data_IF_499737220208
#
_entry.id   IF_499737220208
#
_cell.length_a   1.000
_cell.length_b   1.000
_cell.length_c   1.000
_cell.angle_alpha   90.00
_cell.angle_beta   90.00
_cell.angle_gamma   90.00
#
_symmetry.space_group_name_H-M   'P 1'
#
loop_
_entity.id
_entity.type
_entity.pdbx_description
1 polymer ?
#
# COMPACT_ATOMS: atom_id res chain seq x y z
N UNK A 1 3.18 -1.78 -7.23
CA UNK A 1 1.60 -2.00 -6.74
C UNK A 1 1.14 -1.71 -7.90
N UNK A 2 -0.03 -2.26 -8.38
CA UNK A 2 -0.62 -2.15 -9.48
C UNK A 2 -2.28 -1.77 -8.46
N UNK A 3 -2.15 -0.28 -8.54
CA UNK A 3 -3.09 0.32 -8.37
C UNK A 3 -4.38 -0.43 -8.91
N UNK A 4 -4.75 -1.23 -8.45
CA UNK A 4 -5.98 -2.05 -9.17
C UNK A 4 -7.23 -0.43 -8.61
N UNK A 5 -7.37 0.12 -9.78
CA UNK A 5 -8.26 1.29 -9.62
C UNK A 5 -9.78 0.34 -9.82
N UNK A 6 -10.06 0.06 -8.37
CA UNK A 6 -10.92 -0.68 -7.79
C UNK A 6 -11.87 0.97 -8.01
N UNK A 7 -12.60 1.06 -8.99
CA UNK A 7 -14.06 2.08 -8.46
C UNK A 7 -15.10 1.76 -8.01
N UNK A 8 -14.70 1.92 -6.33
CA UNK A 8 -15.51 2.12 -5.72
C UNK A 8 -16.25 2.86 -6.53
N UNK A 9 -18.03 2.29 -7.13
CA UNK A 9 -18.82 3.52 -7.48
C UNK A 9 -19.01 4.59 -7.05
N UNK A 10 -18.39 5.18 -6.63
CA UNK A 10 -18.41 6.48 -6.31
C UNK A 10 -17.84 7.54 -7.46
N UNK A 11 -18.90 7.53 -8.44
CA UNK A 11 -19.18 9.00 -8.52
C UNK A 11 -18.56 8.66 -10.30
N UNK A 12 -19.46 8.91 -11.56
CA UNK A 12 -19.74 9.25 -12.36
C UNK A 12 -18.94 11.08 -12.68
N UNK A 13 -18.56 11.66 -11.48
CA UNK A 13 -18.63 13.15 -11.59
C UNK A 13 -17.49 13.59 -10.82
N UNK A 14 -16.99 12.79 -9.86
CA UNK A 14 -15.34 13.09 -9.28
C UNK A 14 -14.28 12.90 -9.88
N UNK A 15 -13.41 14.00 -9.53
CA UNK A 15 -11.65 13.81 -10.35
C UNK A 15 -11.13 12.81 -9.80
N UNK A 16 -10.75 11.64 -10.57
CA UNK A 16 -9.65 10.55 -9.94
C UNK A 16 -8.57 10.75 -10.64
N UNK A 17 -7.60 11.58 -9.51
CA UNK A 17 -5.97 11.67 -9.68
C UNK A 17 -5.05 10.69 -9.29
N UNK A 18 -3.74 10.73 -10.71
CA UNK A 18 -2.61 9.46 -10.22
C UNK A 18 -1.64 10.30 -9.74
N UNK A 19 -1.17 10.89 -8.74
CA UNK A 19 0.15 11.75 -8.66
C UNK A 19 1.28 11.32 -8.65
N UNK A 20 2.36 12.32 -8.84
CA UNK A 20 3.57 12.47 -9.53
C UNK A 20 4.88 10.84 -8.35
N UNK A 21 4.29 10.82 -6.97
CA UNK A 21 4.82 10.13 -7.09
C UNK A 21 4.56 8.32 -6.80
N UNK A 22 3.44 7.96 -7.48
CA UNK A 22 3.40 6.80 -8.20
C UNK A 22 4.61 6.14 -9.08
N UNK A 23 4.96 5.74 -9.54
CA UNK A 23 5.48 4.95 -10.54
C UNK A 23 4.54 3.65 -11.19
N UNK A 24 4.62 4.17 -13.15
CA UNK A 24 3.37 3.86 -13.46
C UNK A 24 3.62 2.80 -14.66
N UNK A 25 3.04 1.85 -14.79
CA UNK A 25 3.13 0.45 -16.41
C UNK A 25 1.98 1.28 -17.27
N UNK A 26 2.43 1.87 -17.85
CA UNK A 26 1.74 2.14 -19.40
C UNK A 26 1.17 1.16 -19.62
N UNK A 27 1.40 -0.13 -20.06
CA UNK A 27 0.97 -1.48 -20.94
C UNK A 27 -0.01 -1.62 -19.35
N UNK A 28 0.55 -2.10 -18.39
CA UNK A 28 -0.89 -2.46 -17.17
C UNK A 28 -2.44 -1.17 -17.29
N UNK A 29 -1.80 -0.04 -17.12
CA UNK A 29 -2.66 1.53 -17.25
C UNK A 29 -3.96 1.12 -18.39
N UNK A 30 -3.45 0.47 -19.76
CA UNK A 30 -3.61 0.62 -20.91
C UNK A 30 -4.95 -0.04 -20.99
N UNK A 31 -4.03 -1.54 -20.12
CA UNK A 31 -5.48 -2.60 -19.95
C UNK A 31 -6.32 -2.51 -19.16
N UNK A 32 -6.13 -1.99 -17.82
CA UNK A 32 -7.20 -1.66 -17.20
C UNK A 32 -7.99 -0.80 -17.41
N UNK A 33 -7.66 0.61 -18.20
CA UNK A 33 -8.50 1.41 -19.08
C UNK A 33 -9.78 1.01 -20.03
N UNK A 34 -8.81 0.11 -20.73
CA UNK A 34 -9.95 -1.41 -21.49
C UNK A 34 -10.90 -1.94 -20.74
N UNK A 35 -10.34 -2.97 -19.83
CA UNK A 35 -11.25 -3.44 -18.60
C UNK A 35 -12.42 -2.32 -17.79
N UNK A 36 -12.04 -1.52 -18.12
CA UNK A 36 -12.92 -0.61 -17.47
C UNK A 36 -14.39 -0.17 -18.38
N UNK A 37 -13.62 0.27 -19.66
CA UNK A 37 -14.42 0.34 -20.59
C UNK A 37 -15.71 -0.36 -20.74
N UNK A 38 -14.82 -1.78 -21.05
CA UNK A 38 -15.69 -3.31 -21.22
C UNK A 38 -16.93 -2.95 -20.87
N UNK A 39 -16.52 -2.90 -18.96
CA UNK A 39 -17.59 -3.21 -18.16
C UNK A 39 -18.22 -1.55 -17.61
N UNK A 40 -18.37 -0.55 -18.82
CA UNK A 40 -19.25 0.61 -18.65
C UNK A 40 -18.81 1.35 -17.42
N UNK A 41 -17.82 1.62 -17.21
CA UNK A 41 -17.13 2.18 -16.35
C UNK A 41 -16.62 3.47 -16.89
N UNK A 42 -17.45 4.54 -16.67
CA UNK A 42 -16.02 5.75 -17.44
C UNK A 42 -15.10 6.72 -16.72
N UNK A 43 -14.36 6.95 -17.63
CA UNK A 43 -12.49 7.18 -17.08
C UNK A 43 -12.25 8.86 -17.42
N UNK A 44 -13.20 9.51 -17.77
CA UNK A 44 -13.63 10.75 -18.53
C UNK A 44 -12.99 11.45 -17.54
N UNK A 45 -13.20 10.98 -16.27
CA UNK A 45 -12.67 11.79 -14.95
C UNK A 45 -11.10 11.47 -13.98
N UNK A 46 -10.69 10.67 -15.15
CA UNK A 46 -9.17 10.37 -14.45
C UNK A 46 -7.98 11.56 -15.00
N UNK A 47 -7.32 11.41 -14.31
CA UNK A 47 -6.06 12.59 -14.34
C UNK A 47 -4.71 12.23 -14.07
N UNK A 48 -3.75 12.08 -14.85
CA UNK A 48 -2.36 11.35 -14.98
C UNK A 48 -1.22 12.39 -14.62
N UNK A 49 -0.34 12.23 -13.11
CA UNK A 49 1.05 13.29 -13.78
C UNK A 49 1.55 13.12 -14.66
N UNK A 50 2.06 14.56 -15.58
CA UNK A 50 3.00 14.42 -16.55
C UNK A 50 4.19 14.23 -15.45
N UNK A 51 4.59 14.43 -13.87
CA UNK A 51 5.61 13.88 -13.52
C UNK A 51 6.09 12.69 -12.71
N UNK A 52 4.99 11.67 -13.01
CA UNK A 52 4.84 10.40 -12.53
C UNK A 52 6.05 9.72 -13.43
N UNK A 53 6.66 8.78 -12.65
CA UNK A 53 7.74 8.05 -13.60
C UNK A 53 7.25 6.44 -14.41
N UNK A 54 7.78 6.34 -15.10
CA UNK A 54 7.28 5.04 -15.87
C UNK A 54 8.16 4.33 -15.82
N UNK A 55 7.01 3.05 -15.53
CA UNK A 55 8.24 1.14 -15.20
C UNK A 55 7.93 0.81 -16.95
N UNK A 56 9.17 0.74 -17.49
CA UNK A 56 9.40 -0.09 -18.94
C UNK A 56 9.74 -1.62 -18.39
N UNK A 57 9.78 -1.94 -19.21
CA UNK A 57 10.68 -4.17 -19.03
C UNK A 57 11.25 -4.24 -19.14
N UNK A 58 12.52 -3.12 -19.22
CA UNK A 58 14.00 -3.52 -18.17
C UNK A 58 13.96 -2.76 -16.95
N UNK A 59 12.65 -2.20 -16.15
CA UNK A 59 12.85 -2.74 -14.68
C UNK A 59 12.66 -3.55 -14.01
N UNK A 60 11.31 -4.73 -14.91
CA UNK A 60 10.66 -5.54 -14.45
C UNK A 60 11.88 -6.52 -14.73
N UNK A 61 12.18 -6.70 -15.97
CA UNK A 61 13.70 -7.46 -16.26
C UNK A 61 14.83 -7.72 -14.98
N UNK A 62 14.95 -6.36 -14.26
CA UNK A 62 15.75 -6.38 -13.92
C UNK A 62 15.45 -6.51 -11.88
N UNK A 63 14.10 -6.03 -11.68
CA UNK A 63 13.90 -6.95 -10.38
C UNK A 63 13.69 -8.40 -10.49
N UNK A 64 13.56 -9.13 -11.44
CA UNK A 64 13.91 -10.47 -11.18
C UNK A 64 15.18 -11.53 -11.42
N UNK A 65 15.87 -10.28 -12.09
CA UNK A 65 17.59 -10.56 -12.33
C UNK A 65 17.93 -10.65 -10.71
N UNK A 66 17.75 -9.51 -9.80
CA UNK A 66 18.02 -8.88 -8.56
C UNK A 66 17.45 -9.76 -7.78
N UNK A 67 16.20 -10.21 -7.80
CA UNK A 67 15.94 -10.97 -6.46
C UNK A 67 16.15 -12.41 -7.02
N UNK A 68 16.45 -12.82 -7.94
CA UNK A 68 16.68 -14.20 -8.13
C UNK A 68 19.03 -14.21 -8.10
N UNK A 69 19.34 -13.49 -8.63
CA UNK A 69 20.70 -13.18 -7.22
C UNK A 69 21.14 -13.30 -5.94
N UNK A 70 19.91 -12.99 -5.17
CA UNK A 70 19.40 -13.15 -3.92
C UNK A 70 19.58 -14.55 -3.13
N UNK A 71 19.07 -15.61 -3.93
CA UNK A 71 18.83 -16.85 -3.43
C UNK A 71 18.00 -16.93 -2.45
N UNK A 72 18.49 -16.92 -1.05
CA UNK A 72 17.94 -17.26 0.11
C UNK A 72 17.64 -16.09 1.24
N UNK A 73 18.14 -15.00 0.35
CA UNK A 73 18.05 -13.44 1.03
C UNK A 73 17.12 -12.63 0.31
N UNK A 74 16.47 -13.22 -0.80
CA UNK A 74 15.13 -12.57 -1.39
C UNK A 74 14.33 -12.02 -0.54
N UNK A 75 13.78 -10.89 -0.50
CA UNK A 75 13.11 -9.37 0.14
C UNK A 75 11.35 -10.13 -0.14
N UNK A 76 11.53 -11.16 -1.10
CA UNK A 76 9.54 -11.44 -1.83
C UNK A 76 9.51 -10.41 -2.49
N UNK A 77 9.60 -9.55 -3.77
CA UNK A 77 9.30 -8.42 -4.37
C UNK A 77 8.02 -9.30 -5.17
N UNK A 78 7.44 -8.25 -5.67
CA UNK A 78 6.21 -8.42 -6.67
C UNK A 78 6.39 -8.48 -8.33
N UNK A 79 7.58 -8.73 -8.41
CA UNK A 79 8.30 -8.85 -9.64
C UNK A 79 7.58 -7.75 -10.99
N UNK A 80 7.31 -6.46 -10.31
CA UNK A 80 7.10 -5.19 -11.00
C UNK A 80 8.02 -4.17 -11.21
N UNK A 81 9.03 -4.54 -11.28
CA UNK A 81 9.90 -3.28 -11.69
C UNK A 81 9.51 -1.82 -10.80
N UNK A 82 9.14 -2.10 -9.63
CA UNK A 82 8.88 -1.21 -8.81
C UNK A 82 9.83 -0.40 -8.09
N UNK A 83 10.82 -1.34 -7.62
CA UNK A 83 12.50 -0.58 -7.01
C UNK A 83 13.10 -0.48 -8.02
N UNK A 84 13.54 -1.06 -8.98
CA UNK A 84 13.85 -0.28 -10.38
C UNK A 84 13.49 1.00 -10.83
N UNK A 85 12.18 0.99 -11.12
CA UNK A 85 12.24 2.17 -11.19
C UNK A 85 12.01 3.97 -10.39
N UNK A 86 11.70 3.05 -8.62
CA UNK A 86 12.09 4.25 -7.92
C UNK A 86 13.92 4.80 -8.42
N UNK A 87 14.75 3.14 -7.40
CA UNK A 87 16.01 3.74 -8.31
C UNK A 87 16.27 4.54 -9.28
N UNK A 88 15.82 4.36 -10.43
CA UNK A 88 16.28 5.16 -11.81
C UNK A 88 15.99 6.80 -11.26
N UNK A 89 14.58 6.99 -10.53
CA UNK A 89 14.21 8.16 -10.22
C UNK A 89 15.18 8.96 -9.19
N UNK A 90 15.56 8.43 -8.36
CA UNK A 90 16.35 9.20 -7.39
C UNK A 90 17.84 8.63 -7.74
N UNK A 91 18.18 7.97 -8.74
CA UNK A 91 19.78 8.16 -9.78
C UNK A 91 19.46 9.42 -11.17
N UNK A 92 17.97 9.84 -11.25
CA UNK A 92 17.48 11.17 -11.98
C UNK A 92 17.67 10.47 -13.49
N UNK A 93 17.84 9.35 -13.59
CA UNK A 93 18.07 8.66 -14.55
C UNK A 93 16.53 8.03 -15.41
N UNK A 94 15.34 8.30 -15.02
CA UNK A 94 13.90 8.17 -14.66
C UNK A 94 13.40 8.33 -15.51
N UNK A 95 12.31 8.09 -17.01
CA UNK A 95 11.31 8.81 -17.44
C UNK A 95 10.20 9.02 -17.30
N UNK A 96 9.45 9.95 -17.41
CA UNK A 96 8.74 10.32 -16.66
C UNK A 96 8.00 9.99 -17.80
N UNK A 97 6.36 10.62 -17.09
CA UNK A 97 4.89 10.52 -18.19
C UNK A 97 5.38 11.52 -19.36
N UNK A 98 5.79 12.61 -18.96
CA UNK A 98 5.94 13.40 -19.92
C UNK A 98 6.69 12.78 -21.35
N UNK A 99 7.88 12.52 -20.39
CA UNK A 99 8.93 11.91 -21.80
C UNK A 99 8.99 11.47 -22.18
N UNK A 100 7.53 10.48 -21.82
CA UNK A 100 7.41 9.35 -23.01
C UNK A 100 5.71 9.50 -23.71
N UNK A 101 5.60 10.90 -23.56
CA UNK A 101 4.62 11.55 -24.62
C UNK A 101 5.41 12.29 -25.83
N UNK A 102 6.37 12.57 -25.37
CA UNK A 102 7.01 13.19 -26.58
C UNK A 102 8.29 12.43 -27.34
N UNK A 103 8.03 11.81 -28.79
CA UNK A 103 8.96 10.91 -29.51
C UNK A 103 10.61 10.98 -29.53
N UNK A 104 10.64 12.21 -29.41
CA UNK A 104 12.59 12.64 -29.81
C UNK A 104 12.91 12.16 -28.07
N UNK A 105 12.08 13.14 -27.27
CA UNK A 105 12.32 12.84 -25.66
C UNK A 105 12.94 11.71 -25.35
N UNK A 106 11.77 10.83 -25.43
CA UNK A 106 11.96 9.13 -24.97
C UNK A 106 12.17 8.56 -25.98
N UNK A 107 12.60 8.64 -27.50
CA UNK A 107 13.61 7.70 -27.94
C UNK A 107 15.20 8.18 -27.18
N UNK A 108 15.71 9.27 -27.26
CA UNK A 108 16.82 9.50 -26.60
C UNK A 108 17.43 9.15 -25.26
N UNK A 109 16.35 9.44 -24.34
CA UNK A 109 16.05 8.66 -22.78
C UNK A 109 15.91 7.19 -22.79
N UNK A 110 15.40 6.74 -23.55
CA UNK A 110 15.09 5.15 -23.45
C UNK A 110 16.48 4.53 -24.30
N UNK A 111 16.89 5.26 -25.38
CA UNK A 111 18.46 4.44 -25.64
C UNK A 111 19.47 4.59 -24.55
N UNK A 112 19.91 6.11 -24.19
CA UNK A 112 21.15 5.68 -23.09
C UNK A 112 20.58 4.95 -21.86
N UNK A 113 19.23 4.62 -21.25
CA UNK A 113 18.85 3.75 -19.90
C UNK A 113 19.58 2.26 -20.53
N UNK A 114 18.92 2.20 -22.00
CA UNK A 114 18.93 0.67 -22.07
C UNK A 114 20.50 0.48 -22.68
N UNK A 115 21.10 0.98 -22.85
CA UNK A 115 22.49 1.06 -23.07
C UNK A 115 23.25 0.48 -21.90
N UNK A 116 22.71 1.19 -20.66
CA UNK A 116 23.24 1.19 -19.11
C UNK A 116 22.28 0.12 -18.58
N UNK A 117 21.69 -0.38 -18.69
CA UNK A 117 20.85 -1.53 -18.07
C UNK A 117 21.61 -2.92 -19.07
N UNK A 118 21.26 -2.85 -20.58
CA UNK A 118 21.97 -4.15 -21.36
C UNK A 118 23.19 -4.43 -20.63
N UNK A 119 24.04 -4.10 -20.03
CA UNK A 119 25.42 -3.48 -19.99
C UNK A 119 25.14 -4.38 -18.51
N UNK A 120 24.65 -4.04 -17.56
CA UNK A 120 24.37 -4.66 -16.25
C UNK A 120 23.83 -5.97 -16.45
N UNK A 121 22.67 -6.35 -17.27
CA UNK A 121 22.51 -7.77 -17.66
C UNK A 121 22.83 -8.74 -18.11
N UNK A 122 23.99 -8.33 -19.30
CA UNK A 122 25.31 -9.05 -19.81
C UNK A 122 26.06 -9.06 -18.73
N UNK A 123 26.85 -7.99 -17.99
CA UNK A 123 27.71 -8.02 -17.59
C UNK A 123 27.76 -9.00 -16.21
N UNK A 124 26.57 -8.66 -15.20
CA UNK A 124 26.34 -8.91 -14.17
C UNK A 124 25.51 -10.17 -13.62
N UNK A 125 24.80 -10.07 -14.65
CA UNK A 125 23.60 -11.20 -14.61
C UNK A 125 23.58 -12.52 -15.84
N UNK A 126 24.82 -12.62 -16.78
CA UNK A 126 24.55 -13.50 -17.67
C UNK A 126 23.65 -13.52 -18.36
N UNK A 127 22.65 -11.90 -18.91
CA UNK A 127 21.35 -12.51 -19.33
C UNK A 127 21.35 -11.56 -20.71
N UNK A 128 20.71 -12.00 -21.44
CA UNK A 128 21.05 -11.04 -22.81
C UNK A 128 19.87 -9.82 -22.65
N UNK A 129 20.40 -8.76 -23.85
CA UNK A 129 20.20 -7.88 -24.02
C UNK A 129 18.33 -7.74 -24.24
N UNK A 130 18.37 -6.27 -23.98
CA UNK A 130 16.88 -6.23 -24.55
C UNK A 130 17.06 -5.13 -25.64
N UNK A 131 16.42 -5.09 -26.98
CA UNK A 131 16.61 -4.47 -27.85
C UNK A 131 15.65 -3.21 -27.82
N UNK A 132 16.13 -1.95 -28.77
CA UNK A 132 15.41 -0.61 -28.18
C UNK A 132 14.00 -0.96 -29.21
N UNK A 133 14.08 -1.44 -29.87
CA UNK A 133 12.75 -1.52 -31.09
C UNK A 133 11.67 -2.51 -30.26
N UNK A 134 11.68 -3.62 -29.38
CA UNK A 134 10.99 -4.22 -28.26
C UNK A 134 10.49 -3.45 -27.60
N UNK A 135 10.52 -2.23 -27.30
CA UNK A 135 10.03 -1.11 -26.20
C UNK A 135 9.67 -0.17 -26.80
N UNK A 136 10.26 0.28 -27.71
CA UNK A 136 9.73 2.11 -28.40
C UNK A 136 8.61 1.95 -28.70
N UNK A 137 8.67 1.49 -30.06
CA UNK A 137 6.75 1.57 -30.39
C UNK A 137 5.65 1.18 -29.64
N UNK A 138 6.12 0.21 -29.21
CA UNK A 138 4.37 -0.21 -27.75
C UNK A 138 4.36 0.45 -26.90
N UNK A 139 5.42 1.11 -26.07
CA UNK A 139 5.62 1.91 -25.62
C UNK A 139 5.38 3.58 -25.43
N UNK A 140 5.49 4.11 -26.71
CA UNK A 140 5.35 5.22 -27.31
C UNK A 140 3.54 5.43 -27.82
N UNK A 141 3.34 4.03 -28.21
CA UNK A 141 2.12 3.93 -28.69
C UNK A 141 1.12 4.16 -27.35
N UNK A 142 1.16 3.37 -26.11
CA UNK A 142 0.76 3.22 -24.65
C UNK A 142 0.63 4.76 -24.56
N UNK A 143 1.22 5.67 -24.56
CA UNK A 143 1.81 6.95 -23.99
C UNK A 143 0.72 7.39 -24.81
N UNK A 144 0.12 7.34 -26.39
CA UNK A 144 -0.32 8.45 -27.04
C UNK A 144 -1.62 8.23 -26.59
N UNK A 145 -2.16 6.71 -26.11
CA UNK A 145 -3.32 6.67 -25.79
C UNK A 145 -3.67 7.24 -24.23
N UNK A 146 -2.85 7.23 -23.22
CA UNK A 146 -3.58 7.62 -22.30
C UNK A 146 -2.91 9.58 -22.18
N UNK A 147 -2.20 10.03 -22.96
CA UNK A 147 -2.19 11.11 -23.55
C UNK A 147 -3.37 12.35 -22.87
N UNK A 148 -4.43 11.93 -23.19
CA UNK A 148 -5.81 12.60 -22.78
C UNK A 148 -6.17 12.82 -21.55
N UNK A 149 -5.55 12.12 -20.56
CA UNK A 149 -5.37 12.06 -18.85
C UNK A 149 -4.02 12.91 -18.66
N UNK A 150 -3.19 12.92 -19.40
CA UNK A 150 -2.43 13.47 -18.94
C UNK A 150 -2.45 15.27 -18.39
N UNK A 151 -1.68 15.57 -17.82
CA UNK A 151 -2.08 17.30 -16.58
C UNK A 151 -1.05 17.20 -15.52
N UNK A 152 -0.43 18.48 -15.31
CA UNK A 152 -0.50 18.87 -13.70
C UNK A 152 -1.29 18.61 -12.87
N UNK A 153 -1.41 17.80 -12.21
CA UNK A 153 -2.13 17.42 -11.37
C UNK A 153 -1.82 18.22 -9.91
N UNK A 154 -0.88 18.39 -9.61
CA UNK A 154 -0.70 19.21 -8.30
C UNK A 154 -1.54 20.46 -8.69
N UNK A 155 -1.54 21.28 -9.87
CA UNK A 155 -2.30 22.58 -9.81
C UNK A 155 -3.32 21.96 -9.47
N UNK A 156 -3.95 20.97 -9.94
CA UNK A 156 -5.69 20.36 -9.72
C UNK A 156 -5.99 20.78 -8.42
N UNK A 157 -5.24 19.61 -8.00
CA UNK A 157 -5.27 19.35 -6.39
C UNK A 157 -5.09 20.96 -5.64
N UNK A 158 -3.99 22.01 -6.04
CA UNK A 158 -4.11 23.00 -4.93
C UNK A 158 -4.95 23.53 -5.07
N UNK A 159 -5.66 24.34 -6.44
CA UNK A 159 -6.68 24.62 -6.48
C UNK A 159 -7.99 24.53 -6.17
N UNK A 160 -8.23 23.11 -6.44
CA UNK A 160 -9.35 22.26 -5.39
C UNK A 160 -9.14 22.78 -3.86
N UNK A 161 -8.06 22.23 -3.55
CA UNK A 161 -8.14 22.77 -1.79
C UNK A 161 -8.03 24.28 -1.52
N UNK A 162 -7.48 24.95 -2.76
CA UNK A 162 -8.01 26.21 -2.40
C UNK A 162 -9.27 27.22 -2.26
N UNK A 163 -9.58 26.38 -3.40
CA UNK A 163 -11.51 26.62 -3.33
C UNK A 163 -12.42 26.15 -2.22
N UNK A 164 -11.73 25.30 -1.16
CA UNK A 164 -12.47 24.59 -0.16
C UNK A 164 -12.94 22.97 -0.05
N UNK A 165 -12.61 22.42 -1.25
CA UNK A 165 -12.91 21.39 -1.80
C UNK A 165 -12.28 20.13 -0.86
N UNK A 166 -13.13 19.15 -0.35
CA UNK A 166 -12.33 17.96 0.28
C UNK A 166 -11.54 16.99 -0.56
N UNK A 167 -10.48 16.98 -0.61
CA UNK A 167 -10.18 16.05 -0.97
C UNK A 167 -9.26 15.09 -0.52
N UNK A 168 -9.45 13.21 -0.44
CA UNK A 168 -9.15 12.46 0.01
C UNK A 168 -7.77 11.93 -0.94
N UNK A 169 -7.01 11.41 -0.33
CA UNK A 169 -5.54 11.07 -0.22
C UNK A 169 -5.46 9.74 -0.16
N UNK A 170 -5.26 8.86 -1.33
CA UNK A 170 -5.11 7.45 -0.47
C UNK A 170 -3.68 6.89 -0.50
N UNK A 171 -2.86 6.63 0.17
CA UNK A 171 -1.87 5.62 0.15
C UNK A 171 -1.86 4.28 -0.28
N UNK A 172 -0.96 3.67 -0.92
CA UNK A 172 -0.64 2.37 -1.01
C UNK A 172 0.41 1.73 -0.41
N UNK A 173 0.34 0.12 -0.02
CA UNK A 173 1.13 -0.57 0.47
C UNK A 173 0.73 -0.25 2.27
N UNK A 174 1.56 -0.25 3.35
CA UNK A 174 1.20 0.47 4.80
C UNK A 174 3.08 0.70 5.18
N UNK A 175 2.04 1.03 6.65
CA UNK A 175 3.80 2.38 7.23
C UNK A 175 5.00 1.15 7.47
N UNK A 176 4.33 -0.19 7.64
CA UNK A 176 5.78 -1.06 8.58
C UNK A 176 6.07 -1.17 6.52
N UNK A 177 5.85 -0.99 5.47
CA UNK A 177 7.17 -1.01 4.58
C UNK A 177 7.12 0.26 3.96
N UNK A 178 6.82 1.38 4.47
CA UNK A 178 7.96 2.61 4.48
C UNK A 178 9.52 2.54 4.41
N UNK A 179 9.81 2.68 3.14
CA UNK A 179 11.42 2.80 3.00
C UNK A 179 12.25 3.40 4.26
N UNK A 180 11.84 4.45 4.96
CA UNK A 180 12.55 5.43 5.96
C UNK A 180 12.02 4.76 7.17
N UNK A 181 11.15 4.24 7.39
CA UNK A 181 10.09 4.00 8.68
C UNK A 181 9.65 2.95 9.05
N UNK A 182 9.81 2.11 7.85
CA UNK A 182 9.52 0.06 7.95
C UNK A 182 10.33 -0.22 8.80
N UNK A 183 9.92 -1.46 8.14
CA UNK A 183 11.36 -3.07 8.41
C UNK A 183 11.99 -3.13 7.52
N UNK A 184 13.29 -2.25 7.29
CA UNK A 184 13.85 -1.90 6.32
C UNK A 184 14.83 -3.55 6.52
N UNK A 185 15.36 -4.15 5.83
CA UNK A 185 15.24 -3.96 4.19
C UNK A 185 14.26 -4.57 3.43
N UNK A 186 13.25 -5.10 4.63
CA UNK A 186 12.00 -5.36 3.86
C UNK A 186 10.68 -4.83 4.04
N UNK A 187 10.99 -4.10 2.86
CA UNK A 187 9.97 -2.38 2.48
C UNK A 187 9.89 -2.31 0.97
N UNK A 188 8.69 -1.57 1.04
CA UNK A 188 9.24 -0.92 -0.51
C UNK A 188 10.13 0.22 -0.82
N UNK A 189 9.88 0.50 -1.72
CA UNK A 189 10.94 1.62 -2.49
C UNK A 189 10.31 2.82 -2.61
N UNK A 190 9.06 3.22 -1.78
CA UNK A 190 7.97 4.18 -1.43
C UNK A 190 7.83 4.66 -0.27
N UNK A 191 7.28 5.81 -0.07
CA UNK A 191 7.31 6.73 1.40
C UNK A 191 5.18 6.27 1.39
N UNK A 192 4.95 4.85 2.00
CA UNK A 192 3.79 4.84 2.40
C UNK A 192 2.94 5.69 3.71
N UNK A 193 4.00 6.26 4.20
CA UNK A 193 3.79 6.97 5.69
C UNK A 193 3.07 8.16 4.70
N UNK A 194 2.03 8.89 5.99
CA UNK A 194 1.27 9.97 5.58
C UNK A 194 2.30 11.48 4.73
N UNK A 195 3.52 11.07 5.50
CA UNK A 195 4.56 12.41 4.77
C UNK A 195 4.42 11.77 3.27
N UNK A 196 4.83 10.97 2.92
CA UNK A 196 4.95 10.69 1.57
C UNK A 196 3.38 11.31 0.73
N UNK A 197 2.67 11.78 0.87
CA UNK A 197 1.63 12.58 0.34
C UNK A 197 1.69 13.81 -0.44
N UNK A 198 2.16 14.28 0.54
CA UNK A 198 2.63 15.81 0.30
C UNK A 198 3.69 15.82 -0.98
N UNK A 199 4.59 15.09 -1.11
CA UNK A 199 5.72 14.47 -1.78
C UNK A 199 5.33 14.88 -2.97
N UNK A 200 4.42 13.21 -2.81
CA UNK A 200 3.76 12.32 -3.77
C UNK A 200 2.33 13.08 -5.14
N UNK A 201 2.17 14.12 -4.38
CA UNK A 201 0.82 15.22 -5.39
C UNK A 201 1.42 16.61 -5.24
N UNK A 202 2.31 16.78 -4.67
CA UNK A 202 2.55 18.24 -4.83
C UNK A 202 1.52 19.44 -4.04
N UNK A 203 1.20 18.47 -3.08
CA UNK A 203 0.67 19.62 -2.12
C UNK A 203 1.54 19.74 -0.72
N UNK A 204 1.28 21.46 -0.29
CA UNK A 204 1.95 21.29 0.91
C UNK A 204 1.27 20.56 2.25
N UNK A 205 2.28 20.35 2.97
CA UNK A 205 1.95 19.44 4.36
C UNK A 205 0.27 20.25 5.19
N UNK A 206 0.94 21.93 5.01
CA UNK A 206 -0.19 22.50 6.14
C UNK A 206 -1.31 22.19 5.53
N UNK A 207 -1.67 21.62 4.37
CA UNK A 207 -3.04 21.43 3.49
C UNK A 207 -3.86 20.18 4.05
N UNK A 208 -3.01 19.17 4.46
CA UNK A 208 -3.39 18.18 5.04
C UNK A 208 -3.71 18.13 6.54
N UNK A 209 -5.17 17.95 6.87
CA UNK A 209 -6.24 18.01 7.92
C UNK A 209 -6.30 16.73 9.08
N UNK A 210 -6.75 15.81 8.13
CA UNK A 210 -6.48 14.63 8.51
C UNK A 210 -6.38 13.41 8.16
N UNK A 211 -5.38 12.82 9.12
CA UNK A 211 -4.85 11.71 8.62
C UNK A 211 -5.75 10.08 9.34
N UNK A 212 -6.32 9.60 8.81
CA UNK A 212 -7.08 8.43 8.68
C UNK A 212 -5.88 6.69 8.48
N UNK A 213 -5.93 6.24 9.94
CA UNK A 213 -4.98 4.76 9.83
C UNK A 213 -6.00 3.92 9.52
N UNK A 214 -6.12 3.16 8.49
CA UNK A 214 -6.38 1.78 8.20
C UNK A 214 -5.69 0.55 8.74
N UNK A 215 -6.20 0.15 9.87
CA UNK A 215 -5.81 -1.23 10.22
C UNK A 215 -6.79 -2.13 10.43
N UNK A 216 -6.32 -3.95 10.58
CA UNK A 216 -7.20 -4.83 11.12
C UNK A 216 -7.26 -5.23 12.39
N UNK A 217 -8.24 -5.86 12.93
CA UNK A 217 -8.48 -6.26 14.36
C UNK A 217 -6.81 -7.23 14.44
N UNK A 218 -6.19 -7.37 13.58
CA UNK A 218 -5.10 -8.30 13.84
C UNK A 218 -4.00 -7.94 12.96
N UNK A 219 -3.07 -8.13 12.87
CA UNK A 219 -1.86 -8.38 11.79
C UNK A 219 -1.88 -9.04 10.72
N UNK A 220 -1.64 -8.48 9.92
CA UNK A 220 -1.06 -9.43 8.97
C UNK A 220 -0.02 -9.09 7.86
N UNK A 221 0.97 -10.10 7.26
CA UNK A 221 1.80 -9.38 6.30
C UNK A 221 2.08 -10.66 4.89
N UNK A 222 2.14 -9.94 4.23
CA UNK A 222 3.26 -10.32 3.18
C UNK A 222 4.78 -9.96 2.63
N UNK A 223 5.40 -11.08 2.72
CA UNK A 223 6.74 -11.14 2.73
C UNK A 223 7.94 -11.71 4.13
N UNK A 224 8.86 -11.59 4.15
CA UNK A 224 9.87 -12.28 5.20
C UNK A 224 10.19 -10.82 6.08
N UNK A 225 10.76 -11.14 7.27
CA UNK A 225 11.17 -10.26 8.32
C UNK A 225 10.48 -10.53 9.25
N UNK A 226 11.31 -10.29 10.56
CA UNK A 226 10.73 -10.31 11.75
C UNK A 226 9.30 -10.02 11.67
N UNK A 227 8.66 -10.90 12.61
CA UNK A 227 7.06 -10.20 12.71
C UNK A 227 6.86 -10.95 13.96
N UNK A 228 6.80 -9.73 14.97
CA UNK A 228 7.05 -10.74 16.89
C UNK A 228 5.54 -11.17 17.07
N UNK A 229 4.37 -10.81 16.87
CA UNK A 229 3.30 -11.57 16.97
C UNK A 229 3.15 -12.50 16.21
N UNK A 230 3.77 -12.85 15.38
CA UNK A 230 3.23 -13.90 14.61
C UNK A 230 2.46 -15.22 14.74
N UNK A 231 1.39 -15.75 14.18
CA UNK A 231 0.99 -16.89 15.07
C UNK A 231 1.18 -18.03 14.19
N UNK A 232 1.97 -19.24 14.74
CA UNK A 232 2.12 -20.31 14.09
C UNK A 232 0.72 -21.69 14.64
N UNK A 233 0.05 -21.17 15.39
CA UNK A 233 -0.74 -22.44 15.67
C UNK A 233 -2.30 -22.48 14.84
N UNK A 234 -3.45 -23.22 15.67
CA UNK A 234 -4.69 -23.14 14.98
C UNK A 234 -5.28 -21.83 15.21
N UNK A 235 -5.11 -21.01 15.98
CA UNK A 235 -5.94 -19.77 15.42
C UNK A 235 -4.98 -18.95 14.70
N UNK A 236 -3.43 -19.04 14.26
CA UNK A 236 -3.81 -18.53 12.95
C UNK A 236 -4.14 -19.19 11.71
N UNK A 237 -3.97 -19.98 11.71
CA UNK A 237 -4.92 -20.80 10.52
C UNK A 237 -6.50 -20.49 10.54
N UNK A 238 -7.27 -19.85 12.15
CA UNK A 238 -8.53 -19.59 12.08
C UNK A 238 -8.53 -18.36 10.89
N UNK A 239 -7.99 -17.15 11.36
CA UNK A 239 -7.29 -15.80 11.16
C UNK A 239 -7.10 -16.09 9.50
N UNK A 240 -6.37 -16.80 9.09
CA UNK A 240 -5.66 -16.70 8.01
C UNK A 240 -6.93 -17.19 7.21
N UNK A 241 -8.02 -18.39 7.64
CA UNK A 241 -9.17 -18.84 6.80
C UNK A 241 -10.11 -17.96 6.72
N UNK A 242 -10.82 -17.49 7.48
CA UNK A 242 -11.63 -16.81 7.87
C UNK A 242 -11.01 -15.49 7.61
N UNK A 243 -10.34 -14.46 7.62
CA UNK A 243 -9.60 -13.00 6.99
C UNK A 243 -9.36 -13.28 5.95
N UNK A 244 -9.93 -14.36 5.09
CA UNK A 244 -9.34 -14.90 4.17
C UNK A 244 -8.15 -13.76 3.12
N UNK A 245 -6.76 -14.76 3.91
CA UNK A 245 -5.36 -13.80 4.26
C UNK A 245 -4.65 -14.76 3.47
N UNK A 246 -5.23 -14.19 1.73
CA UNK A 246 -3.88 -14.71 0.29
C UNK A 246 -3.85 -13.85 -0.09
N UNK A 247 -2.53 -13.52 -0.95
CA UNK A 247 -2.23 -12.68 -1.57
C UNK A 247 -3.49 -12.86 -2.90
N UNK A 248 -3.73 -11.72 -3.55
CA UNK A 248 -4.44 -11.14 -4.63
C UNK A 248 -3.66 -12.13 -5.63
N UNK A 249 -2.93 -11.45 -5.79
CA UNK A 249 -2.39 -11.49 -7.33
C UNK A 249 -1.45 -12.90 -7.17
N UNK A 250 -0.76 -13.28 -6.15
CA UNK A 250 -0.24 -14.85 -6.06
C UNK A 250 -0.91 -15.92 -5.35
N UNK A 251 -1.95 -15.98 -4.69
CA UNK A 251 -2.38 -16.66 -4.14
C UNK A 251 -1.54 -17.26 -2.58
N UNK A 252 -0.39 -16.43 -2.00
CA UNK A 252 0.40 -16.94 -1.59
C UNK A 252 -0.57 -16.62 0.07
N UNK A 253 -0.08 -17.36 1.21
CA UNK A 253 -1.28 -17.37 2.01
C UNK A 253 0.02 -15.92 3.01
N UNK A 254 -1.22 -15.14 3.51
CA UNK A 254 0.00 -14.15 4.58
C UNK A 254 0.28 -14.94 6.01
N UNK A 255 1.37 -14.31 6.28
CA UNK A 255 1.67 -14.57 8.01
C UNK A 255 0.39 -13.60 8.47
N UNK A 256 -0.12 -14.11 9.78
CA UNK A 256 -0.86 -13.28 10.50
C UNK A 256 -0.45 -13.70 11.74
N UNK A 257 -1.05 -12.50 12.58
CA UNK A 257 -0.09 -12.42 14.00
C UNK A 257 -1.78 -11.67 15.15
N UNK A 258 -1.27 -11.44 16.47
CA UNK A 258 -2.31 -10.63 16.99
C UNK A 258 -2.15 -9.30 16.89
N UNK A 259 -2.97 -8.44 16.86
CA UNK A 259 -2.84 -6.54 16.85
C UNK A 259 -1.75 -6.52 17.72
N UNK A 260 -1.44 -5.62 17.47
CA UNK A 260 0.66 -5.32 17.73
C UNK A 260 0.19 -3.64 17.84
N UNK A 261 0.14 -3.28 18.94
CA UNK A 261 -0.33 -1.51 19.44
C UNK A 261 1.33 -1.27 19.68
N UNK A 262 2.54 -1.91 19.43
CA UNK A 262 3.64 -1.22 19.54
C UNK A 262 3.32 -0.74 18.29
N UNK A 263 3.39 -1.49 17.00
CA UNK A 263 3.28 -1.34 15.65
C UNK A 263 2.24 0.20 15.04
N UNK A 264 1.54 0.25 16.49
CA UNK A 264 0.26 0.93 15.98
C UNK A 264 0.95 2.26 16.00
N UNK A 265 1.62 1.98 17.12
CA UNK A 265 1.93 3.66 18.06
C UNK A 265 3.04 4.22 17.14
N UNK A 266 4.27 3.50 17.02
CA UNK A 266 4.88 4.11 15.82
C UNK A 266 4.03 4.43 14.13
N UNK A 267 3.48 4.07 13.72
CA UNK A 267 2.82 4.10 12.63
C UNK A 267 1.75 5.57 12.97
N UNK A 268 1.29 5.92 14.19
CA UNK A 268 0.64 6.92 14.74
C UNK A 268 1.89 8.31 14.51
N UNK A 269 2.79 7.74 15.28
CA UNK A 269 4.04 8.92 15.21
C UNK A 269 4.22 9.78 14.18
N UNK A 270 4.84 8.04 12.88
CA UNK A 270 5.59 9.04 11.84
C UNK A 270 4.32 9.15 10.65
N UNK A 271 3.46 8.77 10.66
CA UNK A 271 2.47 9.19 10.04
C UNK A 271 1.64 10.31 10.48
N UNK A 272 1.55 10.80 11.86
CA UNK A 272 0.70 11.83 12.56
C UNK A 272 -1.18 11.37 12.49
N UNK A 273 -1.52 10.21 12.88
CA UNK A 273 -2.37 10.20 12.53
C UNK A 273 -3.16 10.22 13.37
N UNK A 274 -5.01 10.83 13.01
CA UNK A 274 -5.73 11.37 13.98
C UNK A 274 -6.33 10.58 14.24
N UNK A 275 -6.84 9.42 13.56
CA UNK A 275 -7.89 8.62 13.69
C UNK A 275 -7.63 7.37 13.16
N UNK A 276 -8.29 6.49 13.77
CA UNK A 276 -8.33 4.82 13.23
C UNK A 276 -9.99 4.53 12.47
N UNK A 277 -9.52 3.63 11.32
CA UNK A 277 -10.56 3.06 10.72
C UNK A 277 -10.31 1.68 11.45
N UNK A 278 -10.70 0.46 11.79
CA UNK A 278 -10.74 -0.73 12.47
C UNK A 278 -11.31 -1.33 11.45
N UNK A 279 -10.87 -2.40 10.90
CA UNK A 279 -11.40 -3.89 9.98
C UNK A 279 -11.35 -4.84 10.29
N UNK A 280 -12.28 -5.43 9.84
CA UNK A 280 -11.88 -7.08 9.93
C UNK A 280 -11.89 -7.50 11.32
N UNK A 281 -13.08 -6.92 11.96
CA UNK A 281 -13.23 -7.51 13.58
C UNK A 281 -13.97 -8.61 13.79
N UNK A 282 -15.22 -9.19 12.40
CA UNK A 282 -15.41 -10.28 12.48
C UNK A 282 -14.71 -11.48 11.93
N UNK A 283 -13.18 -11.58 11.85
CA UNK A 283 -12.26 -12.42 11.55
C UNK A 283 -12.15 -12.95 13.32
N UNK A 284 -12.30 -12.39 14.24
CA UNK A 284 -12.07 -12.68 15.62
C UNK A 284 -13.07 -13.43 16.34
N UNK A 285 -14.28 -13.16 15.86
CA UNK A 285 -15.37 -13.81 15.94
C UNK A 285 -15.72 -15.37 16.42
N UNK A 286 -16.18 -16.17 17.25
CA UNK A 286 -15.94 -17.49 17.63
C UNK A 286 -14.30 -18.23 18.52
N UNK A 287 -13.84 -16.97 18.76
CA UNK A 287 -12.59 -17.05 19.63
C UNK A 287 -12.70 -16.94 21.03
N UNK A 288 -12.20 -17.98 21.55
CA UNK A 288 -12.31 -17.96 23.50
C UNK A 288 -11.86 -16.57 24.27
N UNK A 289 -10.72 -16.62 23.62
CA UNK A 289 -9.97 -14.79 24.31
C UNK A 289 -9.33 -14.48 23.21
N UNK A 290 -9.40 -13.36 22.68
CA UNK A 290 -8.36 -12.35 21.73
C UNK A 290 -7.00 -11.65 22.61
N UNK A 291 -6.12 -11.59 21.65
CA UNK A 291 -4.86 -11.22 22.65
C UNK A 291 -4.17 -9.41 21.97
N UNK A 292 -4.08 -8.78 22.42
CA UNK A 292 -2.99 -7.70 22.07
C UNK A 292 -2.21 -7.18 22.71
N UNK A 293 -1.00 -7.15 21.91
CA UNK A 293 0.58 -6.89 22.52
C UNK A 293 0.19 -5.74 22.85
N UNK A 294 0.71 -5.24 23.99
CA UNK A 294 0.84 -3.84 24.58
C UNK A 294 2.19 -3.63 24.79
N UNK A 295 3.11 -4.43 24.52
CA UNK A 295 5.05 -4.47 24.63
C UNK A 295 5.61 -5.25 24.20
N UNK A 296 7.42 -5.04 24.13
CA UNK A 296 7.77 -6.33 23.65
C UNK A 296 9.06 -6.20 24.78
N UNK A 297 9.39 -7.58 25.19
CA UNK A 297 10.10 -7.80 26.05
C UNK A 297 11.57 -8.16 25.05
N UNK A 298 12.77 -7.33 25.09
CA UNK A 298 13.71 -7.31 24.83
C UNK A 298 15.14 -7.45 25.72
N UNK A 299 15.60 -8.77 25.75
CA UNK A 299 16.86 -9.12 26.54
C UNK A 299 16.42 -8.66 27.91
N UNK A 300 15.51 -9.07 28.48
CA UNK A 300 14.68 -8.58 29.85
C UNK A 300 14.16 -7.18 30.18
N UNK A 301 14.32 -6.53 29.48
CA UNK A 301 13.25 -4.99 29.04
C UNK A 301 12.35 -5.10 28.88
N UNK A 302 10.99 -4.63 29.08
CA UNK A 302 9.75 -3.68 28.40
C UNK A 302 10.34 -2.97 27.46
N UNK A 303 9.80 -2.91 26.37
CA UNK A 303 10.00 -1.99 25.37
C UNK A 303 8.70 -1.37 24.47
N UNK A 304 8.82 -0.31 24.39
CA UNK A 304 6.91 0.58 23.93
C UNK A 304 6.85 0.83 22.55
N UNK A 305 8.33 0.95 22.35
CA UNK A 305 8.83 1.48 20.85
C UNK A 305 9.16 0.36 20.04
N UNK A 306 8.82 0.40 18.46
CA UNK A 306 9.57 -0.57 17.87
C UNK A 306 10.45 0.05 17.70
N UNK A 307 11.82 -1.17 17.69
CA UNK A 307 13.23 -1.06 17.12
C UNK A 307 13.43 -1.49 15.96
N UNK A 308 14.43 -0.27 15.27
CA UNK A 308 14.90 0.21 13.83
C UNK A 308 15.97 -1.26 13.69
N UNK A 309 16.47 -1.64 14.41
CA UNK A 309 17.16 -3.11 14.67
C UNK A 309 16.36 -4.06 14.19
N UNK A 310 16.94 -5.03 12.92
CA UNK A 310 16.57 -6.36 13.10
C UNK A 310 16.96 -7.81 13.78
N UNK A 311 18.25 -7.06 14.26
CA UNK A 311 18.38 -8.10 14.83
C UNK A 311 18.15 -7.82 16.55
N UNK A 312 17.21 -6.95 17.20
CA UNK A 312 16.91 -6.33 18.22
C UNK A 312 15.31 -7.15 17.81
N UNK A 313 14.71 -6.32 16.55
CA UNK A 313 13.29 -6.84 16.41
C UNK A 313 12.93 -8.47 16.24
N UNK A 314 14.08 -9.22 15.98
CA UNK A 314 14.07 -10.82 15.43
C UNK A 314 14.30 -11.52 17.18
N UNK A 315 14.40 -10.57 17.93
CA UNK A 315 14.27 -11.17 19.42
C UNK A 315 13.55 -10.61 20.48
N UNK A 316 12.83 -9.84 20.13
CA UNK A 316 11.28 -9.11 20.67
C UNK A 316 10.66 -10.29 21.06
N UNK A 317 10.30 -10.23 21.73
CA UNK A 317 8.94 -11.38 22.62
C UNK A 317 7.70 -10.55 23.09
N UNK A 318 6.50 -10.63 22.19
CA UNK A 318 5.46 -9.73 22.70
C UNK A 318 4.97 -10.36 23.89
N UNK A 319 4.65 -8.79 24.66
CA UNK A 319 3.94 -8.89 26.02
C UNK A 319 2.65 -8.93 25.41
N UNK A 320 1.44 -9.70 25.89
CA UNK A 320 0.13 -9.63 25.40
C UNK A 320 -0.93 -9.34 26.98
N UNK A 321 -2.02 -8.33 26.92
CA UNK A 321 -2.93 -8.10 27.38
C UNK A 321 -3.94 -9.42 26.50
N UNK A 322 -4.52 -10.02 27.92
CA UNK A 322 -5.63 -11.06 27.35
C UNK A 322 -7.48 -10.64 27.25
N UNK A 323 -7.91 -10.75 26.38
CA UNK A 323 -9.35 -10.26 26.63
C UNK A 323 -10.29 -11.38 26.57
N UNK A 324 -11.39 -11.38 27.13
CA UNK A 324 -12.23 -12.60 26.54
C UNK A 324 -13.29 -12.02 24.88
N UNK A 325 -13.32 -13.11 24.46
CA UNK A 325 -13.79 -13.13 22.59
C UNK A 325 -14.96 -13.07 22.60
N UNK A 326 -15.76 -13.53 22.22
CA UNK A 326 -17.09 -13.70 21.11
C UNK A 326 -17.61 -14.60 20.75
N UNK A 327 -18.56 -14.50 20.71
CA UNK A 327 -19.11 -16.04 19.48
C UNK A 327 -20.26 -15.66 18.94
N UNK A 328 -20.89 -14.10 19.08
CA UNK A 328 -21.79 -13.90 18.24
C UNK A 328 -21.72 -13.56 17.08
N UNK A 329 -22.49 -13.49 16.11
CA UNK A 329 -22.54 -12.93 14.27
C UNK A 329 -22.44 -11.61 14.69
N UNK A 330 -21.17 -10.69 14.28
CA UNK A 330 -21.41 -9.40 14.59
C UNK A 330 -21.42 -8.58 13.21
N UNK A 331 -21.28 -9.58 11.41
CA UNK A 331 -21.91 -8.89 10.83
C UNK A 331 -23.14 -7.68 9.73
N UNK A 332 -23.76 -8.40 10.89
CA UNK A 332 -25.20 -7.12 10.99
C UNK A 332 -24.73 -5.86 11.93
N UNK A 333 -23.91 -5.67 12.65
CA UNK A 333 -23.42 -4.60 13.65
C UNK A 333 -23.68 -3.29 12.70
N UNK A 334 -24.01 -2.29 12.97
CA UNK A 334 -23.50 -0.82 12.19
C UNK A 334 -23.09 0.00 13.06
N UNK A 335 -23.03 0.07 13.82
CA UNK A 335 -22.83 1.08 15.35
C UNK A 335 -21.92 0.16 16.45
N UNK A 336 -20.73 1.17 17.18
CA UNK A 336 -20.76 0.24 18.15
C UNK A 336 -21.04 0.10 19.35
N UNK A 337 -22.50 0.08 19.49
CA UNK A 337 -23.98 0.28 20.26
C UNK A 337 -24.29 -1.72 19.86
N UNK A 338 -24.07 -2.02 18.98
CA UNK A 338 -24.33 -3.13 18.18
C UNK A 338 -23.40 -4.58 18.68
N UNK A 339 -22.09 -3.77 19.00
CA UNK A 339 -21.04 -5.03 18.91
C UNK A 339 -21.71 -5.68 20.22
N UNK A 340 -21.16 -7.05 20.67
CA UNK A 340 -21.38 -7.44 22.13
C UNK A 340 -20.22 -7.19 22.92
N UNK A 341 -20.60 -7.03 23.99
CA UNK A 341 -19.67 -6.21 25.20
C UNK A 341 -18.16 -6.78 24.76
N UNK A 342 -17.76 -7.76 24.44
CA UNK A 342 -16.69 -7.95 24.49
C UNK A 342 -15.93 -7.49 23.48
N UNK A 343 -16.58 -7.77 22.29
CA UNK A 343 -16.24 -7.05 21.14
C UNK A 343 -15.55 -5.70 21.29
N UNK A 344 -17.02 -4.94 21.92
CA UNK A 344 -16.98 -3.73 22.01
C UNK A 344 -15.50 -3.11 22.91
N UNK A 345 -15.27 -3.94 24.14
CA UNK A 345 -14.49 -3.86 24.48
C UNK A 345 -12.96 -3.58 24.11
N UNK A 346 -12.60 -5.03 23.18
CA UNK A 346 -11.21 -5.21 22.71
C UNK A 346 -11.61 -3.86 21.77
N UNK A 347 -12.31 -3.00 20.83
CA UNK A 347 -12.43 -1.71 20.05
C UNK A 347 -11.68 -0.52 21.15
N UNK A 348 -12.03 -0.41 22.20
CA UNK A 348 -12.16 0.26 23.48
C UNK A 348 -10.65 0.41 23.67
N UNK A 349 -10.10 -1.10 23.92
CA UNK A 349 -8.77 -1.25 24.27
C UNK A 349 -7.81 -1.06 23.38
N UNK A 350 -8.15 -1.29 22.07
CA UNK A 350 -7.17 -0.69 21.16
C UNK A 350 -7.01 0.77 21.21
N UNK A 351 -7.92 1.59 21.16
CA UNK A 351 -8.04 3.46 20.96
C UNK A 351 -7.22 3.77 21.96
N UNK A 352 -7.43 2.95 23.52
CA UNK A 352 -6.97 3.45 24.35
C UNK A 352 -4.79 3.18 24.14
N UNK A 353 -4.91 1.71 23.84
CA UNK A 353 -3.24 1.73 23.98
C UNK A 353 -2.60 2.31 22.68
N UNK A 354 -3.19 2.76 21.73
CA UNK A 354 -2.95 3.26 20.97
C UNK A 354 -2.61 4.84 20.80
N UNK A 355 -3.77 5.59 21.87
CA UNK A 355 -4.18 6.58 21.97
C UNK A 355 -5.12 7.45 20.92
N UNK A 356 -5.57 6.63 20.07
CA UNK A 356 -6.54 7.16 18.83
C UNK A 356 -7.72 6.80 18.87
N UNK A 357 -8.51 7.54 18.35
CA UNK A 357 -9.96 7.38 18.02
C UNK A 357 -10.10 6.57 17.26
N UNK A 358 -10.53 5.63 17.02
CA UNK A 358 -11.61 4.29 16.75
C UNK A 358 -12.75 5.44 15.47
N UNK A 359 -12.69 5.65 14.50
CA UNK A 359 -13.67 6.55 14.08
C UNK A 359 -14.72 5.65 13.20
N UNK A 360 -13.98 4.74 12.40
CA UNK A 360 -14.88 3.86 11.93
C UNK A 360 -14.39 2.35 12.09
N UNK A 361 -15.35 1.77 11.44
CA UNK A 361 -15.11 0.00 11.70
C UNK A 361 -16.09 -0.68 10.86
N UNK A 362 -15.11 -2.08 10.79
CA UNK A 362 -15.85 -2.80 9.53
C UNK A 362 -15.61 -4.78 10.34
N UNK A 363 -17.12 -5.09 10.08
CA UNK A 363 -17.66 -5.89 10.28
C UNK A 363 -17.49 -7.60 9.22
N UNK A 364 -17.08 -6.72 8.14
CA UNK A 364 -17.28 -8.07 6.99
C UNK A 364 -15.67 -7.79 6.51
N UNK A 365 -15.31 -9.04 6.65
CA UNK A 365 -14.21 -9.74 5.88
C UNK A 365 -13.65 -9.15 4.81
N UNK A 366 -14.78 -9.52 3.71
CA UNK A 366 -14.56 -9.13 2.10
C UNK A 366 -16.47 -8.99 1.89
N UNK A 367 -15.92 -7.44 1.51
CA UNK A 367 -17.50 -6.79 1.02
C UNK A 367 -16.57 -6.26 -0.13
N UNK A 368 -15.40 -6.89 -1.19
CA UNK A 368 -15.48 -5.81 -2.57
C UNK A 368 -16.60 -5.96 -3.05
N UNK A 369 -17.75 -5.20 -2.57
CA UNK A 369 -18.77 -4.94 -3.64
C UNK A 369 -18.36 -3.87 -4.56
N UNK A 370 -17.80 -3.89 -5.83
CA UNK A 370 -18.11 -3.30 -6.87
C UNK A 370 -19.43 -2.78 -6.90
N UNK A 371 -19.92 -1.63 -6.92
CA UNK A 371 -21.34 -0.88 -6.21
C UNK A 371 -22.24 -1.24 -5.51
N UNK A 372 -22.51 -0.38 -4.33
CA UNK A 372 -23.38 -0.35 -3.63
C UNK A 372 -23.24 -0.79 -2.25
N UNK A 373 -22.92 0.73 -1.32
CA UNK A 373 -23.23 0.68 -0.21
C UNK A 373 -21.48 0.97 0.76
N UNK A 374 -20.77 1.95 0.22
CA UNK A 374 -20.03 2.63 1.15
C UNK A 374 -20.52 3.73 1.61
N UNK A 375 -21.97 4.19 2.05
CA UNK A 375 -21.96 5.29 2.71
C UNK A 375 -21.80 4.82 4.22
N UNK A 376 -20.49 5.42 4.21
CA UNK A 376 -20.13 6.18 5.26
C UNK A 376 -20.82 7.75 5.37
N UNK A 377 -21.84 7.97 6.55
CA UNK A 377 -21.94 9.16 6.83
C UNK A 377 -20.72 9.69 7.78
N UNK A 378 -20.23 10.49 6.82
CA UNK A 378 -19.62 11.58 7.62
C UNK A 378 -20.53 12.58 8.15
N UNK A 379 -20.87 12.85 9.14
CA UNK A 379 -21.59 13.62 9.92
C UNK A 379 -20.23 14.50 10.90
N UNK A 380 -20.54 15.79 10.55
CA UNK A 380 -19.80 16.87 11.51
C UNK A 380 -19.44 16.55 12.48
#
# INVERSE_FOLDING_TARGET
ATTEIYTLSLHDALPILIGNGVVVNPKSLVKELAYLKENNVATDNLRISDRAHVILPYHIKLDQLQEDAKGENKIGTTIKGIGPAYMDKAARVGIRIADLLDKEIFAERLKINLEEKNRQFVKMFDSEAIEFDDIFEEYYEYGQQIKQYVTDTSVILNDALDAGKRVLFEGAQGVMLDIDQGTYPFVTSSNPVAGGVTIGSGVGPSKINKVVGVCKAYTSRVGDGPFPTELFDETGETIRRVGKEYGTTTGRPRRVGWFDSVVMRHSKRVSGITNLSLNSIDVLSGLETVKICTAYELDGELIYHYPASLKELSRCKPVYEELPGWSEDITGCKTLADLPANARNYVHRISELVGVRISTFSVRSEERRVGKECRSRWSP
#
